data_IF_542957457178
#
_entry.id   IF_542957457178
#
_cell.length_a   1.000
_cell.length_b   1.000
_cell.length_c   1.000
_cell.angle_alpha   90.00
_cell.angle_beta   90.00
_cell.angle_gamma   90.00
#
_symmetry.space_group_name_H-M   'P 1'
#
loop_
_entity.id
_entity.type
_entity.pdbx_description
1 polymer ?
#
# COMPACT_ATOMS: atom_id res chain seq x y z
N UNK A 1 -4.27 21.30 26.07
CA UNK A 1 -5.59 21.52 25.93
C UNK A 1 -5.95 21.99 24.73
N UNK A 2 -5.57 23.40 24.33
CA UNK A 2 -6.43 23.71 23.35
C UNK A 2 -6.33 22.66 21.71
N UNK A 3 -5.27 22.15 21.43
CA UNK A 3 -5.87 20.60 20.49
C UNK A 3 -6.47 20.25 20.71
N UNK A 4 -6.65 18.88 21.28
CA UNK A 4 -7.30 18.33 22.17
C UNK A 4 -8.64 18.53 21.95
N UNK A 5 -9.22 20.05 22.42
CA UNK A 5 -10.10 20.22 22.44
C UNK A 5 -10.93 20.53 21.11
N UNK A 6 -9.62 21.25 20.10
CA UNK A 6 -10.15 21.31 18.61
C UNK A 6 -10.50 19.56 17.79
N UNK A 7 -9.71 18.85 18.27
CA UNK A 7 -10.15 17.54 18.01
C UNK A 7 -11.33 17.14 18.73
N UNK A 8 -12.16 17.00 19.57
CA UNK A 8 -12.86 16.77 20.55
C UNK A 8 -13.92 15.89 19.60
N UNK A 9 -14.56 16.59 18.55
CA UNK A 9 -15.59 15.83 17.52
C UNK A 9 -15.28 15.06 16.45
N UNK A 10 -14.24 15.17 16.30
CA UNK A 10 -13.27 14.58 15.20
C UNK A 10 -11.86 14.09 14.94
N UNK A 11 -11.49 13.09 14.48
CA UNK A 11 -9.90 12.66 14.49
C UNK A 11 -9.32 13.92 13.00
N UNK A 12 -8.07 14.06 13.54
CA UNK A 12 -7.06 14.24 12.22
C UNK A 12 -7.41 13.59 11.13
N UNK A 13 -7.63 14.42 9.88
CA UNK A 13 -7.58 13.41 8.95
C UNK A 13 -6.71 13.20 8.01
N UNK A 14 -4.56 14.13 8.72
CA UNK A 14 -3.81 13.73 8.04
C UNK A 14 -2.78 13.16 9.36
N UNK A 15 -2.07 12.51 8.65
CA UNK A 15 -1.30 11.69 9.77
C UNK A 15 0.00 12.33 10.35
N UNK A 16 0.03 13.65 9.98
CA UNK A 16 0.88 14.84 10.46
C UNK A 16 0.18 15.48 11.93
N UNK A 17 -1.21 15.18 11.64
CA UNK A 17 -2.09 15.76 12.39
C UNK A 17 -2.75 14.53 13.69
N UNK A 18 -2.52 13.29 13.36
CA UNK A 18 -2.62 12.76 14.20
C UNK A 18 -1.24 12.64 15.14
N UNK A 19 -0.04 12.76 14.74
CA UNK A 19 1.21 13.19 15.30
C UNK A 19 0.98 14.05 16.51
N UNK A 20 0.47 15.11 16.12
CA UNK A 20 0.59 16.38 16.87
C UNK A 20 -0.68 16.39 17.84
N UNK A 21 -1.63 15.15 17.84
CA UNK A 21 -2.97 15.27 18.39
C UNK A 21 -2.35 14.29 19.51
N UNK A 22 -1.51 13.17 18.97
CA UNK A 22 -0.86 12.17 19.69
C UNK A 22 0.42 12.70 20.84
N UNK A 23 1.13 13.78 20.64
CA UNK A 23 1.99 14.38 21.76
C UNK A 23 1.06 15.26 22.81
N UNK A 24 -0.02 15.99 22.32
CA UNK A 24 -0.79 16.79 22.97
C UNK A 24 -1.05 16.08 23.91
N UNK A 25 -2.24 14.65 23.73
CA UNK A 25 -2.11 13.59 24.99
C UNK A 25 -0.93 13.19 25.75
N UNK A 26 0.14 12.87 25.05
CA UNK A 26 1.16 12.71 25.95
C UNK A 26 1.16 13.68 26.92
N UNK A 27 1.60 14.32 26.57
CA UNK A 27 1.68 16.04 27.29
C UNK A 27 0.83 16.13 28.29
N UNK A 28 -0.51 15.66 28.13
CA UNK A 28 -1.14 16.14 28.82
C UNK A 28 -1.54 14.85 30.03
N UNK A 29 -0.76 13.26 30.23
CA UNK A 29 -0.49 12.36 30.95
C UNK A 29 -1.54 11.22 30.12
N UNK A 30 -2.13 11.30 29.17
CA UNK A 30 -2.95 9.97 28.67
C UNK A 30 -1.74 9.63 27.36
N UNK A 31 -0.73 8.70 28.06
CA UNK A 31 0.70 8.11 26.94
C UNK A 31 -0.14 7.00 26.61
N UNK A 32 -0.82 6.57 26.74
CA UNK A 32 -1.28 5.04 25.92
C UNK A 32 -1.65 5.76 24.48
N UNK A 33 -3.40 6.66 24.59
CA UNK A 33 -4.00 7.30 23.59
C UNK A 33 -2.77 7.82 22.74
N UNK A 34 -2.19 8.34 23.26
CA UNK A 34 -1.04 9.85 22.77
C UNK A 34 -0.01 8.84 21.92
N UNK A 35 0.43 7.78 22.11
CA UNK A 35 1.31 6.59 22.02
C UNK A 35 0.67 6.01 20.25
N UNK A 36 -0.52 5.72 20.83
CA UNK A 36 -1.21 4.97 19.65
C UNK A 36 -1.47 5.75 18.34
N UNK A 37 -2.00 7.55 18.66
CA UNK A 37 -1.83 8.25 17.44
C UNK A 37 -0.98 8.68 16.83
N UNK A 38 0.48 8.10 17.86
CA UNK A 38 1.27 8.72 16.90
C UNK A 38 1.83 7.51 15.76
N UNK A 39 1.73 6.29 16.52
CA UNK A 39 1.71 5.25 15.57
C UNK A 39 0.99 5.41 14.60
N UNK A 40 -0.04 5.57 14.51
CA UNK A 40 -0.90 5.79 13.56
C UNK A 40 -0.80 6.76 12.31
N UNK A 41 -0.35 7.84 12.54
CA UNK A 41 0.46 9.03 12.04
C UNK A 41 1.77 8.95 11.36
N UNK A 42 2.58 7.82 12.22
CA UNK A 42 3.50 7.12 11.41
C UNK A 42 3.39 6.59 10.48
N UNK A 43 2.46 5.96 10.57
CA UNK A 43 2.36 5.26 9.06
C UNK A 43 2.25 6.10 7.84
N UNK A 44 1.04 7.02 7.44
CA UNK A 44 0.40 7.37 7.22
C UNK A 44 1.19 9.25 6.70
N UNK A 45 1.34 9.71 7.77
CA UNK A 45 2.24 11.15 7.74
C UNK A 45 3.41 11.05 6.48
N UNK A 46 3.36 12.36 5.25
CA UNK A 46 4.33 13.15 4.32
C UNK A 46 5.08 13.35 5.68
N UNK A 47 6.46 13.09 4.95
CA UNK A 47 7.85 13.25 5.86
C UNK A 47 8.59 13.69 5.18
N UNK A 48 9.35 14.99 5.06
CA UNK A 48 10.38 14.96 4.53
C UNK A 48 11.69 14.07 5.00
N UNK A 49 13.16 14.59 3.98
CA UNK A 49 14.09 13.46 4.82
C UNK A 49 14.30 14.17 6.44
N UNK A 50 14.65 14.91 6.84
CA UNK A 50 14.84 15.99 8.16
C UNK A 50 13.92 15.26 9.01
N UNK A 51 12.75 15.71 8.64
CA UNK A 51 11.49 15.01 9.68
C UNK A 51 11.51 13.51 9.92
N UNK A 52 11.58 12.48 9.06
CA UNK A 52 12.00 11.55 9.17
C UNK A 52 12.77 10.97 9.97
N UNK A 53 14.01 11.83 10.23
CA UNK A 53 15.21 11.94 11.24
C UNK A 53 15.15 12.08 12.54
N UNK A 54 14.44 13.34 12.44
CA UNK A 54 13.98 13.72 13.37
C UNK A 54 12.58 13.48 14.48
N UNK A 55 11.93 12.68 13.84
CA UNK A 55 10.51 12.09 14.30
C UNK A 55 11.49 10.23 14.76
N UNK A 56 11.89 9.78 13.78
CA UNK A 56 12.34 8.85 14.63
C UNK A 56 13.42 8.80 15.93
N UNK A 57 14.00 9.77 15.73
CA UNK A 57 15.43 10.17 17.34
C UNK A 57 14.06 10.47 18.28
N UNK A 58 12.84 11.18 18.04
CA UNK A 58 12.19 11.30 18.98
C UNK A 58 11.46 10.09 19.62
N UNK A 59 10.55 9.05 18.73
CA UNK A 59 9.55 8.27 18.99
C UNK A 59 10.34 6.96 18.92
N UNK A 60 11.68 6.99 18.91
CA UNK A 60 12.06 5.48 18.84
C UNK A 60 12.15 4.59 19.56
N UNK A 61 11.47 4.81 20.99
CA UNK A 61 11.18 4.23 21.87
C UNK A 61 9.77 3.62 21.83
N UNK A 62 8.99 4.25 21.27
CA UNK A 62 7.58 4.12 21.04
C UNK A 62 7.21 3.18 19.52
N UNK A 63 8.13 3.01 18.88
CA UNK A 63 8.01 2.61 17.20
C UNK A 63 9.01 1.30 17.89
N UNK A 64 8.36 0.08 17.03
CA UNK A 64 8.74 -1.20 16.87
C UNK A 64 8.67 -1.61 15.45
N UNK A 65 9.43 -2.95 14.82
CA UNK A 65 9.72 -3.53 13.51
C UNK A 65 8.03 -3.35 12.89
N UNK A 66 7.18 -3.66 13.44
CA UNK A 66 5.73 -3.93 13.03
C UNK A 66 5.11 -2.49 12.48
N UNK A 67 5.67 -1.27 13.36
CA UNK A 67 5.14 0.25 12.64
C UNK A 67 6.07 0.52 11.59
N UNK A 68 7.52 -0.54 11.24
CA UNK A 68 8.06 0.14 10.31
C UNK A 68 7.57 -0.19 8.98
N UNK A 69 7.07 -1.91 8.93
CA UNK A 69 6.39 -2.53 8.41
C UNK A 69 5.53 -1.92 7.78
N UNK A 70 4.49 -1.60 8.66
CA UNK A 70 3.22 -1.10 8.21
C UNK A 70 3.19 0.32 7.34
N UNK A 71 4.43 1.20 8.08
CA UNK A 71 4.61 2.58 7.23
C UNK A 71 5.11 2.30 5.94
N UNK A 72 5.90 0.76 5.58
CA UNK A 72 7.02 0.98 4.34
C UNK A 72 5.75 0.24 3.40
N UNK A 73 4.61 -0.76 3.73
CA UNK A 73 3.30 -1.30 2.98
C UNK A 73 2.49 0.05 2.82
N UNK A 74 2.12 0.65 3.32
CA UNK A 74 1.52 1.80 3.25
C UNK A 74 1.91 3.07 1.98
N UNK A 75 3.73 3.06 2.08
CA UNK A 75 4.46 4.10 1.04
C UNK A 75 4.57 3.20 -0.23
N UNK A 76 4.65 1.98 -0.87
CA UNK A 76 4.03 0.82 -0.95
C UNK A 76 2.84 0.88 -1.99
N UNK A 77 1.58 0.98 -1.04
CA UNK A 77 0.65 1.16 -1.58
C UNK A 77 0.70 2.57 -2.58
N UNK A 78 0.62 3.84 -1.96
CA UNK A 78 1.13 4.74 -2.46
C UNK A 78 1.51 5.11 -3.25
N UNK A 79 2.68 3.95 -4.27
CA UNK A 79 3.49 4.43 -4.99
C UNK A 79 4.48 5.56 -4.90
N UNK A 80 4.73 5.47 -3.19
CA UNK A 80 5.77 6.54 -2.87
C UNK A 80 6.84 6.27 -3.21
N UNK A 81 7.87 5.94 -4.12
CA UNK A 81 9.21 5.40 -4.71
C UNK A 81 10.48 5.59 -3.63
N UNK A 82 10.55 7.23 -3.76
CA UNK A 82 11.79 7.78 -3.00
C UNK A 82 11.38 8.20 -1.12
N UNK A 83 10.11 7.53 -0.55
CA UNK A 83 10.03 7.53 0.55
C UNK A 83 10.68 6.15 1.13
N UNK A 84 9.92 5.19 0.15
CA UNK A 84 9.80 3.47 0.68
C UNK A 84 11.44 3.72 0.48
N UNK A 85 11.56 3.87 -0.80
CA UNK A 85 13.30 4.18 -1.13
C UNK A 85 14.47 3.94 0.33
N UNK A 86 13.76 5.48 1.23
CA UNK A 86 14.68 5.78 2.43
C UNK A 86 14.26 4.85 3.70
N UNK A 87 12.71 4.25 3.48
CA UNK A 87 12.69 3.32 4.75
C UNK A 87 12.91 1.53 4.75
N UNK A 88 13.49 1.21 3.27
CA UNK A 88 14.45 -0.12 3.44
C UNK A 88 15.11 -0.41 4.26
N UNK A 89 16.16 0.85 4.65
CA UNK A 89 17.01 0.31 5.58
C UNK A 89 16.63 0.04 6.91
N UNK A 90 15.90 0.56 7.01
CA UNK A 90 15.16 0.12 8.78
C UNK A 90 14.22 -0.83 8.96
N UNK A 91 13.81 -1.89 7.85
CA UNK A 91 12.87 -2.97 7.63
C UNK A 91 13.97 -4.37 8.45
N UNK A 92 13.11 -5.25 8.90
CA UNK A 92 13.67 -6.66 9.21
C UNK A 92 14.14 -6.88 7.86
N UNK A 93 15.64 -7.73 7.59
CA UNK A 93 15.82 -8.37 6.13
C UNK A 93 15.18 -9.13 5.38
N UNK A 94 14.01 -9.67 5.38
CA UNK A 94 13.26 -10.30 4.92
C UNK A 94 12.56 -9.36 4.27
N UNK A 95 11.55 -8.26 5.08
CA UNK A 95 10.92 -7.20 4.65
C UNK A 95 11.73 -6.39 3.47
N UNK A 96 12.46 -6.43 4.20
CA UNK A 96 14.23 -5.77 3.20
C UNK A 96 13.49 -6.06 2.12
N UNK A 97 13.77 -7.27 1.64
CA UNK A 97 13.89 -7.94 0.24
C UNK A 97 12.46 -7.74 -0.98
N UNK A 98 10.93 -8.35 0.70
CA UNK A 98 10.40 -7.91 -0.73
C UNK A 98 10.02 -5.92 -0.72
N UNK A 99 10.17 -5.57 0.08
CA UNK A 99 9.85 -3.63 -0.49
C UNK A 99 11.04 -3.26 -1.88
N UNK A 100 12.06 -3.90 -1.12
CA UNK A 100 12.95 -3.54 -2.45
C UNK A 100 12.67 -3.78 -3.92
N UNK A 101 11.63 -5.32 -4.00
CA UNK A 101 11.01 -5.90 -5.12
C UNK A 101 9.82 -5.04 -5.50
N UNK A 102 8.99 -4.30 -4.57
CA UNK A 102 7.78 -3.60 -4.50
C UNK A 102 8.13 -2.43 -5.09
N UNK A 103 9.21 -1.80 -4.42
CA UNK A 103 10.12 -0.19 -5.02
C UNK A 103 10.58 -0.32 -6.11
N UNK A 104 11.19 -1.63 -7.11
CA UNK A 104 11.55 -1.63 -8.02
C UNK A 104 10.73 -1.40 -9.33
N UNK A 105 9.83 -2.78 -8.99
CA UNK A 105 8.36 -2.38 -9.60
C UNK A 105 7.52 -0.91 -10.03
N UNK A 106 7.95 -0.36 -9.29
CA UNK A 106 6.96 1.34 -9.05
C UNK A 106 7.82 1.89 -10.29
N UNK A 107 9.48 1.39 -10.95
CA UNK A 107 9.83 2.56 -12.18
C UNK A 107 10.08 1.92 -12.87
N UNK A 108 10.66 2.19 -13.88
CA UNK A 108 11.02 1.52 -15.12
C UNK A 108 12.74 0.84 -15.00
N UNK A 109 13.00 0.51 -13.74
CA UNK A 109 14.92 0.23 -13.30
C UNK A 109 14.71 -1.23 -13.98
N UNK A 110 15.85 -1.39 -13.97
CA UNK A 110 16.63 -2.34 -14.26
C UNK A 110 16.53 -3.34 -12.83
N UNK A 111 16.55 -4.53 -13.06
CA UNK A 111 17.40 -5.86 -11.79
C UNK A 111 15.90 -6.22 -11.24
N UNK A 112 14.54 -5.46 -11.82
CA UNK A 112 13.28 -6.48 -11.29
C UNK A 112 12.76 -7.91 -10.84
N UNK A 113 13.48 -8.84 -12.05
CA UNK A 113 13.75 -10.00 -12.10
C UNK A 113 14.39 -10.45 -10.98
N UNK A 114 15.35 -10.16 -10.70
CA UNK A 114 16.47 -10.20 -9.61
C UNK A 114 16.17 -9.95 -8.16
N UNK A 115 15.46 -8.85 -8.12
CA UNK A 115 14.96 -8.58 -6.95
C UNK A 115 13.83 -9.56 -6.27
N UNK A 116 12.75 -9.88 -7.65
CA UNK A 116 11.78 -10.85 -7.22
C UNK A 116 12.08 -11.93 -6.88
N UNK A 117 13.39 -12.69 -7.68
CA UNK A 117 13.77 -14.23 -7.41
C UNK A 117 14.36 -13.92 -5.83
N UNK A 118 15.23 -12.65 -5.78
CA UNK A 118 15.64 -12.70 -3.92
C UNK A 118 14.32 -12.78 -2.75
N UNK A 119 13.15 -12.67 -3.30
CA UNK A 119 11.98 -12.42 -1.91
C UNK A 119 11.69 -13.64 -1.49
N UNK A 120 11.74 -13.77 -0.16
CA UNK A 120 11.46 -14.96 0.74
C UNK A 120 10.15 -15.56 -0.21
N UNK A 121 10.12 -16.73 0.35
CA UNK A 121 8.68 -17.78 -0.26
C UNK A 121 7.86 -17.86 -0.12
N UNK A 122 7.89 -17.40 1.50
CA UNK A 122 6.29 -16.96 2.44
C UNK A 122 5.69 -15.55 1.53
N UNK A 123 6.28 -14.92 1.23
CA UNK A 123 6.29 -13.60 0.71
C UNK A 123 5.71 -13.47 -0.80
N UNK A 124 6.01 -15.03 -1.91
CA UNK A 124 6.04 -14.74 -3.55
C UNK A 124 4.20 -14.46 -3.01
N UNK A 125 3.18 -14.69 -2.91
CA UNK A 125 1.75 -14.24 -2.50
C UNK A 125 1.39 -13.10 -1.72
N UNK A 126 2.45 -12.62 -1.25
CA UNK A 126 1.75 -11.04 -1.04
C UNK A 126 1.24 -10.50 -1.99
N UNK A 127 -0.09 -9.81 -1.63
CA UNK A 127 -1.27 -9.01 -2.20
C UNK A 127 -0.58 -7.73 -3.07
N UNK A 128 0.42 -7.13 -2.16
CA UNK A 128 0.86 -5.99 -2.88
C UNK A 128 2.34 -6.24 -3.85
N UNK A 129 2.88 -7.48 -3.31
CA UNK A 129 4.11 -7.82 -4.60
C UNK A 129 3.30 -7.91 -6.06
N UNK A 130 2.24 -8.93 -5.58
CA UNK A 130 1.40 -9.30 -6.82
C UNK A 130 0.50 -7.87 -7.73
N UNK A 131 -0.13 -6.87 -6.99
CA UNK A 131 -0.11 -6.16 -7.61
C UNK A 131 0.71 -5.17 -8.46
N UNK A 132 1.75 -5.03 -7.74
CA UNK A 132 3.01 -4.08 -8.28
C UNK A 132 3.36 -5.07 -9.46
N UNK A 133 3.56 -6.17 -9.37
CA UNK A 133 3.93 -6.92 -10.92
C UNK A 133 2.73 -6.89 -11.94
N UNK A 134 1.53 -6.89 -11.70
CA UNK A 134 0.29 -7.03 -12.66
C UNK A 134 0.65 -5.38 -12.94
N UNK A 135 0.45 -4.48 -12.54
CA UNK A 135 0.81 -3.04 -12.69
C UNK A 135 2.23 -2.38 -13.58
N UNK A 136 3.33 -3.56 -13.46
CA UNK A 136 4.44 -3.26 -14.14
C UNK A 136 4.25 -3.95 -14.97
N UNK A 137 3.60 -4.76 -15.24
CA UNK A 137 3.96 -5.96 -16.50
C UNK A 137 2.28 -5.40 -17.23
N UNK A 138 1.60 -4.72 -16.87
CA UNK A 138 0.79 -4.12 -17.75
C UNK A 138 0.84 -2.84 -18.54
N UNK A 139 1.59 -1.91 -17.64
CA UNK A 139 2.22 -0.80 -18.32
C UNK A 139 3.74 -0.96 -19.45
N UNK A 140 4.00 -2.52 -19.48
CA UNK A 140 4.42 -2.73 -20.65
C UNK A 140 4.35 -3.61 -21.42
N UNK A 141 2.95 -3.48 -21.47
CA UNK A 141 1.67 -4.31 -22.65
C UNK A 141 2.27 -5.64 -22.97
N UNK A 142 2.48 -6.36 -21.41
CA UNK A 142 2.10 -8.10 -21.75
C UNK A 142 1.48 -8.51 -20.75
N UNK A 143 0.11 -8.12 -21.45
CA UNK A 143 -1.39 -8.18 -21.28
C UNK A 143 -1.38 -10.00 -20.84
N UNK A 144 -0.73 -11.21 -21.58
CA UNK A 144 -1.00 -12.23 -21.11
C UNK A 144 -0.45 -13.07 -19.96
N UNK A 145 0.60 -11.95 -19.66
CA UNK A 145 1.67 -12.74 -18.50
C UNK A 145 0.76 -11.88 -16.93
N UNK A 146 -0.03 -10.64 -17.16
CA UNK A 146 -1.03 -9.96 -16.11
C UNK A 146 -1.92 -10.69 -15.98
N UNK A 147 -2.33 -11.63 -17.37
CA UNK A 147 -3.83 -11.76 -17.12
C UNK A 147 -3.03 -13.71 -16.31
N UNK A 148 -2.24 -13.88 -16.22
CA UNK A 148 -1.97 -14.91 -15.01
C UNK A 148 -1.69 -14.94 -13.83
N UNK A 149 -1.28 -13.31 -13.18
CA UNK A 149 -1.44 -12.76 -12.69
C UNK A 149 -2.64 -12.78 -11.88
N UNK A 150 -3.24 -12.38 -12.50
CA UNK A 150 -5.02 -12.28 -11.66
C UNK A 150 -5.64 -13.97 -12.07
N UNK A 151 -5.19 -14.59 -12.82
CA UNK A 151 -6.11 -15.54 -12.62
C UNK A 151 -5.47 -16.75 -11.19
N UNK A 152 -4.10 -16.21 -10.93
CA UNK A 152 -3.46 -16.68 -9.53
C UNK A 152 -3.95 -15.96 -8.04
N UNK A 153 -4.28 -15.08 -8.23
CA UNK A 153 -4.74 -14.09 -7.09
C UNK A 153 -6.30 -14.67 -6.66
N UNK A 154 -6.04 -14.18 -5.21
CA UNK A 154 -7.28 -14.96 -4.55
C UNK A 154 -8.34 -13.58 -4.28
N UNK A 155 -9.22 -14.11 -5.45
CA UNK A 155 -10.88 -12.99 -4.59
C UNK A 155 -11.06 -13.57 -3.06
N UNK A 156 -10.49 -13.20 -2.44
CA UNK A 156 -11.16 -13.25 -0.89
C UNK A 156 -10.74 -11.86 -0.09
N UNK A 157 -11.48 -11.69 0.95
CA UNK A 157 -11.67 -10.17 1.46
C UNK A 157 -9.82 -10.01 2.26
N UNK A 158 -9.41 -11.05 2.41
CA UNK A 158 -8.34 -10.93 3.51
C UNK A 158 -6.91 -10.67 2.51
N UNK A 159 -7.19 -11.47 0.80
CA UNK A 159 -6.22 -11.31 0.05
C UNK A 159 -6.13 -9.99 -0.53
N UNK A 160 -7.53 -9.47 -1.18
CA UNK A 160 -7.66 -8.18 -1.96
C UNK A 160 -7.64 -6.65 -0.75
N UNK A 161 -7.08 -6.55 -0.01
CA UNK A 161 -6.82 -5.92 0.80
C UNK A 161 -6.83 -4.36 0.52
N UNK A 162 -6.99 -4.21 -0.54
CA UNK A 162 -6.82 -3.04 -1.19
C UNK A 162 -7.41 -3.05 -3.16
N UNK A 163 -9.18 -3.53 -2.77
CA UNK A 163 -9.81 -3.99 -4.09
C UNK A 163 -10.00 -2.33 -4.68
N UNK A 164 -10.23 -1.46 -4.40
CA UNK A 164 -9.70 0.08 -5.19
C UNK A 164 -8.86 -0.32 -6.34
N UNK A 165 -7.51 -0.37 -5.89
CA UNK A 165 -6.58 -0.15 -6.59
C UNK A 165 -6.46 -1.28 -7.34
N UNK A 166 -6.70 -2.41 -7.13
CA UNK A 166 -6.87 -3.75 -8.27
C UNK A 166 -8.17 -3.92 -9.12
N UNK A 167 -8.99 -3.15 -9.25
CA UNK A 167 -10.16 -2.46 -9.68
C UNK A 167 -9.63 -1.62 -11.18
N UNK A 168 -8.79 -0.83 -10.82
CA UNK A 168 -7.84 0.11 -11.91
C UNK A 168 -7.26 -0.59 -12.76
N UNK A 169 -6.81 -1.60 -12.22
CA UNK A 169 -5.27 -2.77 -13.25
C UNK A 169 -6.66 -3.69 -14.21
N UNK A 170 -7.10 -3.94 -13.37
CA UNK A 170 -8.90 -4.92 -14.32
C UNK A 170 -9.33 -4.28 -15.05
N UNK A 171 -10.24 -3.25 -14.74
CA UNK A 171 -10.71 -2.13 -15.80
C UNK A 171 -9.89 -1.73 -16.89
N UNK A 172 -8.52 -1.43 -16.64
CA UNK A 172 -7.77 -1.24 -18.05
C UNK A 172 -7.57 -2.75 -18.72
N UNK A 173 -7.25 -3.52 -18.11
CA UNK A 173 -7.31 -4.78 -18.59
C UNK A 173 -8.67 -5.35 -19.40
N UNK A 174 -9.69 -5.08 -18.71
CA UNK A 174 -10.95 -5.69 -19.22
C UNK A 174 -11.16 -4.93 -20.47
N UNK A 175 -11.20 -3.27 -20.58
CA UNK A 175 -11.23 -2.84 -22.08
C UNK A 175 -10.25 -3.22 -23.08
N UNK A 176 -9.18 -3.20 -22.55
CA UNK A 176 -8.57 -4.26 -23.55
C UNK A 176 -8.83 -5.38 -24.05
N UNK A 177 -8.98 -6.30 -23.26
CA UNK A 177 -9.98 -7.53 -23.69
C UNK A 177 -11.16 -6.99 -24.24
N UNK A 178 -12.05 -6.56 -24.35
CA UNK A 178 -13.24 -5.87 -24.98
C UNK A 178 -12.79 -5.97 -26.19
N UNK A 179 -12.19 -4.84 -26.50
CA UNK A 179 -11.03 -4.22 -27.98
C UNK A 179 -10.99 -5.27 -28.48
N UNK A 180 -10.11 -6.18 -28.09
CA UNK A 180 -10.14 -7.69 -29.19
C UNK A 180 -11.06 -8.82 -29.34
N UNK A 181 -12.57 -8.03 -28.52
CA UNK A 181 -13.27 -9.15 -28.54
C UNK A 181 -13.27 -10.80 -27.81
N UNK A 182 -11.93 -10.36 -26.76
CA UNK A 182 -12.28 -11.23 -26.03
C UNK A 182 -12.92 -11.51 -24.71
N UNK A 183 -14.07 -11.37 -24.91
CA UNK A 183 -15.23 -10.88 -24.17
C UNK A 183 -15.47 -11.81 -22.82
N UNK A 184 -15.45 -13.03 -22.89
CA UNK A 184 -15.71 -14.16 -21.89
C UNK A 184 -14.26 -13.86 -20.72
N UNK A 185 -13.09 -13.81 -21.27
CA UNK A 185 -12.14 -13.32 -20.27
C UNK A 185 -12.38 -11.97 -19.79
N UNK A 186 -12.73 -10.87 -20.43
CA UNK A 186 -12.87 -9.52 -19.80
C UNK A 186 -14.09 -9.69 -19.10
N UNK A 187 -15.11 -10.63 -19.13
CA UNK A 187 -16.16 -10.71 -17.52
C UNK A 187 -15.30 -11.37 -16.79
N UNK A 188 -14.94 -12.28 -16.81
CA UNK A 188 -14.23 -13.52 -15.52
C UNK A 188 -13.24 -12.07 -14.90
N UNK A 189 -12.54 -11.17 -15.36
CA UNK A 189 -11.83 -10.48 -14.48
C UNK A 189 -12.66 -9.47 -14.08
N UNK A 190 -13.17 -8.89 -14.70
CA UNK A 190 -13.93 -8.06 -13.56
C UNK A 190 -14.72 -8.63 -13.13
N UNK A 191 -15.84 -9.15 -13.01
CA UNK A 191 -16.25 -10.20 -12.35
C UNK A 191 -15.96 -10.62 -11.04
N UNK A 192 -14.64 -10.30 -10.50
CA UNK A 192 -13.53 -10.87 -9.45
C UNK A 192 -13.46 -9.63 -9.09
N UNK A 193 -13.74 -8.57 -8.81
CA UNK A 193 -13.52 -7.27 -8.45
C UNK A 193 -13.17 -7.20 -7.17
N UNK A 194 -13.73 -7.71 -5.99
CA UNK A 194 -13.97 -7.84 -4.62
C UNK A 194 -14.12 -6.22 -3.81
N UNK A 195 -14.78 -5.74 -5.10
CA UNK A 195 -15.39 -4.49 -4.31
C UNK A 195 -16.76 -4.69 -3.46
N UNK A 196 -17.03 -4.09 -2.02
CA UNK A 196 -18.09 -4.19 -1.40
C UNK A 196 -18.76 -2.56 -1.77
N UNK A 197 -18.23 -1.46 -2.04
CA UNK A 197 -18.86 -0.19 -1.36
C UNK A 197 -17.88 1.20 -2.48
N UNK A 198 -17.87 2.23 -2.65
CA UNK A 198 -17.23 2.89 -3.02
C UNK A 198 -17.73 3.44 -4.55
N UNK A 199 -17.39 4.28 -5.28
CA UNK A 199 -17.88 4.43 -6.30
C UNK A 199 -17.26 3.66 -7.56
N UNK A 200 -16.02 2.86 -7.11
CA UNK A 200 -15.68 1.70 -8.54
C UNK A 200 -16.42 0.79 -8.35
N UNK A 201 -17.62 0.57 -7.04
CA UNK A 201 -18.24 -0.72 -7.26
C UNK A 201 -18.95 -0.37 -8.17
N UNK A 202 -19.79 0.68 -8.76
CA UNK A 202 -20.68 0.87 -9.53
C UNK A 202 -20.10 0.51 -11.10
N UNK A 203 -19.04 0.74 -11.58
CA UNK A 203 -18.44 0.72 -12.84
C UNK A 203 -17.79 -0.81 -13.04
N UNK A 204 -17.39 -0.83 -11.79
CA UNK A 204 -17.14 -2.56 -11.65
C UNK A 204 -18.04 -3.67 -12.24
N UNK A 205 -19.50 -3.45 -11.43
CA UNK A 205 -21.09 -4.15 -11.71
C UNK A 205 -21.23 -3.51 -13.00
N UNK A 206 -21.30 -2.47 -13.47
CA UNK A 206 -21.31 -2.61 -14.74
C UNK A 206 -20.51 -3.25 -15.42
N UNK A 207 -19.58 -3.27 -15.78
CA UNK A 207 -18.23 -4.03 -16.50
C UNK A 207 -18.99 -5.68 -16.63
N UNK A 208 -19.18 -6.15 -15.60
CA UNK A 208 -19.36 -7.27 -14.92
C UNK A 208 -20.92 -8.12 -15.62
#
# INVERSE_FOLDING_TARGET
KKIINMFEKSEPLSGYGKIILGESFIKSGNINEGTKLIKDGWVTADLSRSELKSFRKKYKKHLDSKDYIKRADYLAWENKYWDLKRMLRYLPKEYQLLYTARQLLMSKSYGVDSAISRVPKKFINDPGLNYDRLKWRRKRGRLESSLEILDNVRNTKNYMVRPDKWWIERSIIARSLIYKKKYQKAYKITSMHGLSEGPELADAEWMS
#
